data_IF_109734687432
#
_entry.id   IF_109734687432
#
_cell.length_a   1.000
_cell.length_b   1.000
_cell.length_c   1.000
_cell.angle_alpha   90.00
_cell.angle_beta   90.00
_cell.angle_gamma   90.00
#
_symmetry.space_group_name_H-M   'P 1'
#
loop_
_entity.id
_entity.type
_entity.pdbx_description
1 polymer ?
#
# COMPACT_ATOMS: atom_id res chain seq x y z
N UNK A 1 -4.98 -39.72 -4.14
CA UNK A 1 -4.58 -38.24 -5.43
C UNK A 1 -3.63 -38.40 -6.44
N UNK A 2 -3.96 -38.55 -7.25
CA UNK A 2 -3.28 -39.09 -8.74
C UNK A 2 -2.20 -37.75 -8.56
N UNK A 3 -0.65 -38.04 -8.34
CA UNK A 3 0.30 -37.31 -8.51
C UNK A 3 0.38 -36.62 -9.64
N UNK A 4 0.40 -37.85 -10.90
CA UNK A 4 0.05 -37.03 -12.22
C UNK A 4 -0.54 -35.88 -12.33
N UNK A 5 -1.64 -35.62 -11.88
CA UNK A 5 -3.03 -34.72 -12.17
C UNK A 5 -2.15 -33.15 -11.50
N UNK A 6 -1.71 -33.48 -10.84
CA UNK A 6 -1.00 -32.03 -9.78
C UNK A 6 0.20 -31.97 -10.39
N UNK A 7 1.04 -32.35 -10.93
CA UNK A 7 1.85 -32.12 -11.72
C UNK A 7 2.07 -31.73 -12.72
N UNK A 8 1.11 -32.26 -13.51
CA UNK A 8 0.18 -31.39 -14.60
C UNK A 8 -0.16 -30.49 -14.72
N UNK A 9 -0.45 -29.45 -13.77
CA UNK A 9 -1.02 -28.03 -13.31
C UNK A 9 0.31 -27.24 -12.71
N UNK A 10 1.35 -28.09 -12.37
CA UNK A 10 2.32 -27.38 -10.91
C UNK A 10 3.71 -27.02 -12.06
N UNK A 11 4.19 -28.44 -12.27
CA UNK A 11 5.32 -29.13 -12.08
C UNK A 11 6.21 -27.62 -13.22
N UNK A 12 5.60 -27.63 -14.92
CA UNK A 12 6.02 -27.07 -15.90
C UNK A 12 5.99 -25.26 -14.89
N UNK A 13 5.02 -24.92 -14.31
CA UNK A 13 5.41 -23.62 -13.64
C UNK A 13 6.24 -23.23 -12.95
N UNK A 14 6.66 -24.19 -12.17
CA UNK A 14 7.59 -24.15 -10.78
C UNK A 14 8.91 -24.48 -11.45
N UNK A 15 9.40 -25.31 -12.99
CA UNK A 15 10.67 -24.83 -13.23
C UNK A 15 10.78 -23.63 -14.02
N UNK A 16 9.70 -23.56 -15.14
CA UNK A 16 9.84 -22.26 -15.40
C UNK A 16 10.23 -21.15 -14.32
N UNK A 17 9.57 -21.06 -13.53
CA UNK A 17 9.75 -19.97 -12.37
C UNK A 17 11.25 -19.98 -11.47
N UNK A 18 11.58 -21.32 -11.79
CA UNK A 18 13.59 -21.67 -11.10
C UNK A 18 14.01 -21.28 -12.07
N UNK A 19 13.88 -21.44 -13.78
CA UNK A 19 14.85 -21.16 -14.60
C UNK A 19 15.04 -19.58 -15.07
N UNK A 20 13.57 -18.98 -14.83
CA UNK A 20 13.87 -17.20 -14.69
C UNK A 20 13.98 -16.49 -13.66
N UNK A 21 14.56 -17.17 -12.73
CA UNK A 21 14.53 -16.78 -11.07
C UNK A 21 13.65 -15.79 -10.63
N UNK A 22 12.78 -16.19 -11.23
CA UNK A 22 11.00 -15.70 -10.64
C UNK A 22 10.59 -16.54 -8.77
N UNK A 23 11.58 -17.65 -8.93
CA UNK A 23 11.04 -18.21 -7.89
C UNK A 23 10.97 -17.80 -6.60
N UNK A 24 9.97 -18.16 -5.32
CA UNK A 24 9.75 -17.58 -4.44
C UNK A 24 9.86 -18.68 -3.17
N UNK A 25 10.87 -17.77 -2.14
CA UNK A 25 10.96 -18.72 -0.77
C UNK A 25 10.49 -17.86 0.36
N UNK A 26 9.94 -18.18 1.25
CA UNK A 26 9.97 -17.76 2.54
C UNK A 26 11.41 -17.45 3.17
N UNK A 27 11.51 -16.45 3.91
CA UNK A 27 12.38 -16.55 4.76
C UNK A 27 12.21 -16.31 6.28
N UNK A 28 12.69 -16.99 6.90
CA UNK A 28 12.55 -17.00 8.49
C UNK A 28 13.01 -15.85 9.43
N UNK A 29 12.00 -15.11 10.01
CA UNK A 29 12.64 -14.33 11.01
C UNK A 29 12.56 -14.94 12.59
N UNK A 30 13.18 -14.65 12.94
CA UNK A 30 13.28 -15.88 14.20
C UNK A 30 13.38 -14.88 15.33
N UNK A 31 13.04 -13.44 15.82
CA UNK A 31 13.02 -12.49 16.75
C UNK A 31 11.35 -11.38 16.38
N UNK A 32 10.69 -10.99 17.12
CA UNK A 32 10.05 -9.92 16.43
C UNK A 32 10.56 -8.51 15.76
N UNK A 33 9.89 -8.22 14.97
CA UNK A 33 10.12 -7.08 13.96
C UNK A 33 10.69 -5.91 14.20
N UNK A 34 11.64 -5.53 14.47
CA UNK A 34 11.89 -4.09 15.27
C UNK A 34 13.04 -3.53 13.52
N UNK A 35 13.73 -2.03 13.83
CA UNK A 35 15.05 -2.07 13.48
C UNK A 35 15.95 -3.10 12.70
N UNK A 36 16.33 -4.21 14.02
CA UNK A 36 16.76 -5.03 13.76
C UNK A 36 16.01 -6.42 13.96
N UNK A 37 16.89 -7.64 13.45
CA UNK A 37 15.85 -8.72 13.13
C UNK A 37 16.63 -9.56 13.36
N UNK A 38 16.32 -10.87 13.96
CA UNK A 38 18.05 -12.45 13.76
C UNK A 38 17.23 -13.50 12.49
N UNK A 39 17.92 -13.51 11.46
CA UNK A 39 18.23 -14.33 10.73
C UNK A 39 19.65 -15.56 10.54
N UNK A 40 18.63 -16.72 11.15
CA UNK A 40 19.56 -17.85 10.95
C UNK A 40 20.75 -17.09 11.74
N UNK A 41 19.99 -16.96 13.15
CA UNK A 41 20.88 -16.37 14.76
C UNK A 41 22.26 -15.41 14.59
N UNK A 42 21.77 -14.62 13.51
CA UNK A 42 22.47 -13.28 13.61
C UNK A 42 21.25 -12.35 13.31
N UNK A 43 22.29 -11.37 13.87
CA UNK A 43 21.53 -9.82 14.15
C UNK A 43 21.54 -9.00 12.93
N UNK A 44 20.86 -8.47 12.36
CA UNK A 44 20.39 -7.90 10.96
C UNK A 44 19.98 -6.64 11.03
N UNK A 45 20.42 -5.82 10.60
CA UNK A 45 19.74 -3.91 10.38
C UNK A 45 18.68 -4.58 9.18
N UNK A 46 17.29 -4.38 9.48
CA UNK A 46 16.46 -4.65 9.05
C UNK A 46 15.67 -3.12 7.71
N UNK A 47 16.18 -3.44 6.74
CA UNK A 47 15.71 -2.25 5.78
C UNK A 47 14.66 -3.07 4.43
N UNK A 48 13.75 -3.95 5.08
CA UNK A 48 12.98 -4.64 4.40
C UNK A 48 11.56 -4.60 4.10
N UNK A 49 11.10 -3.71 5.87
CA UNK A 49 10.01 -3.86 6.34
C UNK A 49 9.14 -2.84 5.93
N UNK A 50 7.42 -2.70 5.97
CA UNK A 50 6.82 -1.66 5.86
C UNK A 50 6.05 -1.30 6.91
N UNK A 51 6.30 -1.73 8.50
CA UNK A 51 6.45 -1.20 9.69
C UNK A 51 6.98 0.26 9.76
N UNK A 52 6.48 1.07 8.95
CA UNK A 52 7.75 2.35 9.09
C UNK A 52 7.73 3.35 10.16
N UNK A 53 6.78 3.36 11.18
CA UNK A 53 6.43 3.81 12.56
C UNK A 53 6.96 2.66 13.94
N UNK A 54 7.80 1.70 13.32
CA UNK A 54 7.79 0.38 14.55
C UNK A 54 6.56 0.55 15.62
N UNK A 55 5.67 0.43 15.34
CA UNK A 55 4.66 0.88 16.42
C UNK A 55 4.29 -0.97 17.18
N UNK A 56 4.35 -1.77 16.58
CA UNK A 56 4.55 -3.23 16.73
C UNK A 56 5.34 -3.60 18.04
N UNK A 57 6.24 -3.04 18.51
CA UNK A 57 7.06 -3.21 19.92
C UNK A 57 6.57 -2.24 20.96
N UNK A 58 5.99 -0.93 20.89
CA UNK A 58 5.50 0.16 21.50
C UNK A 58 4.99 -1.22 23.23
N UNK A 59 5.38 -0.91 23.89
CA UNK A 59 4.68 -1.47 25.14
C UNK A 59 3.22 -1.37 25.22
N UNK A 60 2.75 -0.18 25.67
CA UNK A 60 1.65 -0.42 25.92
C UNK A 60 0.49 0.03 24.86
N UNK A 61 0.87 -0.30 23.58
CA UNK A 61 0.37 -0.90 22.46
C UNK A 61 0.15 -2.20 22.48
N UNK A 62 0.86 -3.20 22.62
CA UNK A 62 1.11 -4.39 23.03
C UNK A 62 0.24 -4.96 24.24
N UNK A 63 0.06 -4.06 25.14
CA UNK A 63 -0.78 -4.83 26.49
C UNK A 63 -2.08 -4.01 25.52
N UNK A 64 -2.48 -3.15 25.34
CA UNK A 64 -3.77 -2.49 24.95
C UNK A 64 -4.20 -4.34 23.98
N UNK A 65 -3.61 -4.45 22.66
CA UNK A 65 -4.22 -5.35 22.19
C UNK A 65 -4.04 -7.08 23.13
N UNK A 66 -3.89 -7.18 24.17
CA UNK A 66 -3.51 -8.14 25.60
C UNK A 66 -4.80 -7.95 25.78
N UNK A 67 -5.51 -6.85 26.61
CA UNK A 67 -6.36 -6.46 26.76
C UNK A 67 -7.32 -6.92 26.52
N UNK A 68 -7.58 -6.51 24.86
CA UNK A 68 -8.93 -6.56 23.75
C UNK A 68 -8.88 -8.11 23.68
N UNK A 69 -7.74 -8.18 23.81
CA UNK A 69 -8.27 -10.59 23.25
C UNK A 69 -8.67 -10.83 25.05
N UNK A 70 -8.15 -10.46 26.33
CA UNK A 70 -9.05 -10.96 27.38
C UNK A 70 -10.62 -10.67 27.25
N UNK A 71 -10.92 -9.50 26.59
CA UNK A 71 -12.15 -8.66 27.11
C UNK A 71 -13.28 -9.37 25.52
N UNK A 72 -12.73 -9.53 24.41
CA UNK A 72 -13.99 -9.17 23.33
C UNK A 72 -13.18 -11.16 22.48
N UNK A 73 -12.06 -11.70 23.19
CA UNK A 73 -11.89 -13.05 22.85
C UNK A 73 -11.08 -12.89 21.30
N UNK A 74 -10.75 -13.69 20.59
CA UNK A 74 -9.73 -14.40 19.59
C UNK A 74 -9.89 -14.06 18.13
N UNK A 75 -11.61 -13.82 18.28
CA UNK A 75 -12.15 -14.37 16.69
C UNK A 75 -13.22 -13.54 16.73
N UNK A 76 -13.83 -13.00 15.74
CA UNK A 76 -15.20 -12.64 15.53
C UNK A 76 -16.59 -13.50 14.86
N UNK A 77 -16.25 -14.46 14.61
CA UNK A 77 -17.03 -15.99 14.19
C UNK A 77 -18.29 -15.87 13.17
N UNK A 78 -18.71 -14.54 12.63
CA UNK A 78 -19.38 -14.11 11.86
C UNK A 78 -18.93 -13.45 10.89
N UNK A 79 -19.68 -13.09 9.50
CA UNK A 79 -19.47 -11.66 8.94
C UNK A 79 -19.47 -10.51 9.57
N UNK A 80 -19.53 -9.13 8.94
CA UNK A 80 -19.98 -7.76 9.55
C UNK A 80 -21.62 -8.04 9.62
N UNK A 81 -21.84 -7.88 8.76
CA UNK A 81 -23.25 -8.14 8.59
C UNK A 81 -24.55 -8.72 9.40
N UNK A 82 -23.90 -9.92 9.93
CA UNK A 82 -24.34 -10.94 10.68
C UNK A 82 -24.11 -10.70 12.06
N UNK A 83 -23.14 -11.51 12.77
CA UNK A 83 -22.38 -11.44 13.98
C UNK A 83 -21.40 -11.05 14.47
N UNK A 84 -20.52 -10.67 13.24
CA UNK A 84 -18.84 -10.24 13.34
C UNK A 84 -18.71 -8.65 13.70
N UNK A 85 -20.12 -7.67 13.49
CA UNK A 85 -19.83 -6.54 14.02
C UNK A 85 -19.96 -6.43 15.68
N UNK A 86 -18.74 -5.77 16.13
CA UNK A 86 -18.64 -5.50 17.25
C UNK A 86 -17.78 -4.19 17.92
N UNK A 87 -18.14 -3.60 19.34
CA UNK A 87 -17.67 -1.96 19.54
C UNK A 87 -16.40 -1.97 19.05
N UNK A 88 -15.68 -2.58 19.23
CA UNK A 88 -13.78 -2.21 18.64
C UNK A 88 -13.60 -1.59 17.23
N UNK A 89 -14.59 -2.72 16.25
CA UNK A 89 -14.63 -2.22 14.89
C UNK A 89 -15.67 -0.89 14.22
N UNK A 90 -16.90 -0.33 14.89
CA UNK A 90 -17.61 0.71 15.28
C UNK A 90 -16.22 1.52 15.49
N UNK A 91 -15.89 1.94 16.79
CA UNK A 91 -14.78 2.88 17.28
C UNK A 91 -13.72 3.03 16.48
N UNK A 92 -13.39 1.73 15.55
CA UNK A 92 -11.76 1.94 14.50
C UNK A 92 -12.21 3.26 13.55
N UNK A 93 -13.15 2.29 12.89
CA UNK A 93 -14.27 3.07 11.96
C UNK A 93 -14.05 4.54 12.18
N UNK A 94 -15.09 4.86 13.19
CA UNK A 94 -15.04 6.27 13.33
C UNK A 94 -13.81 7.15 14.00
N UNK A 95 -13.08 6.59 14.24
CA UNK A 95 -11.66 7.07 14.72
C UNK A 95 -10.97 7.47 13.33
N UNK A 96 -11.05 6.36 12.09
CA UNK A 96 -9.98 6.17 10.83
C UNK A 96 -10.74 7.80 10.01
N UNK A 97 -12.32 7.62 10.28
CA UNK A 97 -12.63 8.63 9.77
C UNK A 97 -12.14 10.41 10.26
N UNK A 98 -12.24 10.58 11.59
CA UNK A 98 -11.80 11.03 12.48
C UNK A 98 -9.94 11.43 12.24
N UNK A 99 -9.45 10.81 11.84
CA UNK A 99 -8.01 10.55 11.53
C UNK A 99 -7.98 11.07 9.73
N UNK A 100 -8.74 10.74 9.33
CA UNK A 100 -8.25 11.35 7.69
C UNK A 100 -8.78 12.57 7.50
N UNK A 101 -10.10 13.19 8.45
CA UNK A 101 -10.70 14.20 7.98
C UNK A 101 -11.76 14.04 7.13
N UNK A 102 -12.43 12.91 7.39
CA UNK A 102 -13.62 12.56 6.04
C UNK A 102 -14.89 11.82 7.25
N UNK A 103 -16.04 12.30 6.03
CA UNK A 103 -17.72 12.17 6.82
C UNK A 103 -17.69 10.80 7.74
N UNK A 104 -17.22 9.66 6.92
CA UNK A 104 -16.99 8.33 7.59
C UNK A 104 -16.36 7.09 7.25
N UNK A 105 -16.11 5.80 7.59
CA UNK A 105 -14.92 5.16 7.34
C UNK A 105 -15.71 3.45 7.47
N UNK A 106 -14.90 2.80 6.72
CA UNK A 106 -15.27 1.39 6.61
C UNK A 106 -14.26 0.41 6.68
N UNK A 107 -14.15 -0.51 7.90
CA UNK A 107 -12.82 -1.52 7.36
C UNK A 107 -12.84 -2.73 7.06
N UNK A 108 -11.81 -3.37 6.12
CA UNK A 108 -11.46 -4.58 5.87
C UNK A 108 -10.71 -5.46 6.41
N UNK A 109 -10.67 -6.73 6.24
CA UNK A 109 -9.63 -7.67 7.09
C UNK A 109 -7.96 -7.33 6.24
N UNK A 110 -8.20 -6.68 5.33
CA UNK A 110 -6.72 -6.18 4.45
C UNK A 110 -6.92 -5.08 3.70
N UNK A 111 -5.74 -4.06 2.74
CA UNK A 111 -5.92 -3.31 2.26
C UNK A 111 -6.17 -3.74 1.11
N UNK A 112 -6.04 -5.38 0.33
CA UNK A 112 -5.51 -5.75 -0.57
C UNK A 112 -7.34 -5.90 -0.96
N UNK A 113 -8.17 -6.56 -0.13
CA UNK A 113 -9.97 -6.38 -0.06
C UNK A 113 -10.45 -5.70 0.00
N UNK A 114 -9.92 -4.15 0.49
CA UNK A 114 -10.50 -2.78 0.57
C UNK A 114 -10.84 -2.55 -0.98
N UNK A 115 -9.14 -2.32 -1.52
CA UNK A 115 -9.07 -2.34 -3.07
C UNK A 115 -10.54 -3.00 -3.72
N UNK A 116 -10.04 -4.25 -3.99
CA UNK A 116 -10.70 -5.24 -4.53
C UNK A 116 -12.48 -5.16 -4.63
N UNK A 117 -12.55 -4.78 -3.47
CA UNK A 117 -14.13 -4.52 -2.69
C UNK A 117 -14.38 -3.73 -3.17
N UNK A 118 -13.81 -2.42 -2.86
CA UNK A 118 -13.97 -1.02 -3.82
C UNK A 118 -14.74 -0.51 -5.17
N UNK A 119 -13.22 -1.16 -5.69
CA UNK A 119 -13.49 -0.75 -7.30
C UNK A 119 -14.74 -1.98 -7.83
N UNK A 120 -14.39 -2.96 -7.46
CA UNK A 120 -15.65 -4.06 -8.18
C UNK A 120 -16.75 -3.41 -7.59
N UNK A 121 -17.09 -2.45 -6.53
CA UNK A 121 -18.40 -2.27 -6.09
C UNK A 121 -18.75 -1.33 -6.80
N UNK A 122 -17.96 -0.48 -7.53
CA UNK A 122 -18.13 0.91 -7.53
C UNK A 122 -18.28 1.02 -8.99
N UNK A 123 -17.75 0.20 -9.99
CA UNK A 123 -17.48 0.10 -11.83
C UNK A 123 -18.39 -1.18 -11.80
N UNK A 124 -18.67 -1.73 -13.01
CA UNK A 124 -18.78 -2.15 -13.53
C UNK A 124 -18.86 -2.43 -15.18
N UNK A 125 -19.17 -3.45 -16.12
CA UNK A 125 -19.09 -3.40 -17.54
C UNK A 125 -19.91 -1.99 -18.46
N UNK A 126 -19.77 -1.19 -18.00
CA UNK A 126 -20.27 0.01 -18.62
C UNK A 126 -19.90 1.00 -18.52
N UNK A 127 -18.97 1.11 -17.30
CA UNK A 127 -17.85 2.01 -16.30
C UNK A 127 -16.62 2.33 -16.99
N UNK A 128 -15.60 3.11 -16.94
CA UNK A 128 -14.12 3.48 -17.48
C UNK A 128 -13.88 3.55 -16.16
N UNK A 129 -12.08 3.17 -16.34
CA UNK A 129 -11.41 2.89 -15.50
C UNK A 129 -9.97 3.75 -16.01
N UNK A 130 -9.61 4.39 -15.24
CA UNK A 130 -8.21 5.35 -16.02
C UNK A 130 -7.03 4.91 -14.37
N UNK A 131 -6.22 4.22 -14.78
CA UNK A 131 -5.44 3.47 -14.22
C UNK A 131 -3.96 4.07 -14.25
N UNK A 132 -3.18 4.40 -13.17
CA UNK A 132 -1.74 4.35 -13.22
C UNK A 132 -1.28 3.13 -13.38
N UNK A 133 -0.42 2.59 -15.13
CA UNK A 133 0.41 1.99 -15.16
C UNK A 133 1.42 1.44 -13.80
N UNK A 134 1.45 1.97 -12.92
CA UNK A 134 2.62 1.31 -11.69
C UNK A 134 1.62 1.19 -10.59
N UNK A 135 0.14 1.00 -10.82
CA UNK A 135 -0.55 0.82 -9.31
C UNK A 135 -0.52 -0.37 -8.86
N UNK A 136 -0.66 -1.06 -7.61
CA UNK A 136 -0.33 -1.90 -7.26
C UNK A 136 -1.40 -2.86 -7.59
N UNK A 137 -0.99 -4.46 -7.07
CA UNK A 137 -2.05 -5.61 -8.06
C UNK A 137 -3.23 -5.82 -7.06
N UNK A 138 -3.56 -5.26 -6.14
CA UNK A 138 -4.95 -5.35 -5.89
C UNK A 138 -5.76 -4.26 -6.54
N UNK A 139 -4.77 -2.93 -6.84
CA UNK A 139 -5.71 -2.20 -7.47
C UNK A 139 -6.14 -2.86 -9.39
N UNK A 140 -5.40 -3.61 -9.61
CA UNK A 140 -5.63 -4.44 -11.06
C UNK A 140 -6.45 -5.01 -11.28
N UNK A 141 -6.27 -5.95 -9.63
CA UNK A 141 -7.27 -7.28 -9.61
C UNK A 141 -8.72 -6.67 -9.38
N UNK A 142 -8.85 -5.82 -8.75
CA UNK A 142 -10.40 -4.96 -8.03
C UNK A 142 -10.47 -4.80 -9.95
N UNK A 143 -10.34 -3.80 -10.38
CA UNK A 143 -10.44 -3.50 -11.79
C UNK A 143 -10.69 -4.53 -13.05
N UNK A 144 -10.18 -5.48 -12.74
CA UNK A 144 -10.38 -7.16 -13.77
C UNK A 144 -11.76 -7.61 -13.05
N UNK A 145 -12.18 -7.21 -12.08
CA UNK A 145 -13.40 -7.84 -11.21
C UNK A 145 -14.28 -6.86 -11.77
N UNK A 146 -14.13 -5.78 -11.83
CA UNK A 146 -15.26 -4.71 -12.18
C UNK A 146 -16.21 -5.29 -13.48
N UNK A 147 -15.33 -5.47 -14.31
CA UNK A 147 -15.23 -5.88 -16.02
C UNK A 147 -15.38 -4.64 -16.54
N UNK A 148 -15.18 -3.47 -15.35
CA UNK A 148 -15.10 -2.17 -16.77
C UNK A 148 -13.88 -2.07 -17.49
N UNK A 149 -14.08 -1.33 -18.39
CA UNK A 149 -12.95 -1.00 -19.27
C UNK A 149 -11.82 -0.08 -18.63
N UNK A 150 -10.81 -0.39 -18.73
CA UNK A 150 -9.52 -0.15 -18.32
C UNK A 150 -8.75 0.69 -19.02
N UNK A 151 -8.28 1.91 -19.02
CA UNK A 151 -7.27 2.56 -19.62
C UNK A 151 -6.32 3.00 -18.47
N UNK A 152 -5.12 2.13 -19.27
CA UNK A 152 -4.21 2.41 -18.41
C UNK A 152 -3.45 3.59 -18.93
N UNK A 153 -2.49 4.52 -18.14
CA UNK A 153 -1.83 5.52 -18.41
C UNK A 153 -0.78 5.97 -18.08
N UNK A 154 0.18 6.17 -18.61
CA UNK A 154 1.63 6.62 -18.35
C UNK A 154 1.86 6.73 -17.03
N UNK A 155 2.60 6.08 -15.98
CA UNK A 155 3.05 6.84 -14.67
C UNK A 155 3.41 7.86 -14.28
N UNK A 156 2.48 8.67 -13.51
CA UNK A 156 2.33 10.37 -13.34
C UNK A 156 2.13 11.00 -14.48
N UNK A 157 2.07 10.89 -15.56
CA UNK A 157 1.76 11.50 -16.84
C UNK A 157 0.08 12.00 -17.08
N UNK A 158 0.14 13.53 -16.24
CA UNK A 158 -1.15 13.74 -16.41
C UNK A 158 -1.91 14.14 -17.67
N UNK A 159 -1.38 14.42 -18.98
CA UNK A 159 -1.77 14.64 -20.27
C UNK A 159 -1.98 13.71 -20.64
N UNK A 160 -0.76 12.42 -20.78
CA UNK A 160 -1.77 10.94 -20.67
C UNK A 160 -3.15 10.40 -20.52
N UNK A 161 -2.89 11.01 -18.84
CA UNK A 161 -4.70 10.21 -18.14
C UNK A 161 -6.00 11.51 -18.82
N UNK A 162 -5.42 12.47 -19.12
CA UNK A 162 -6.54 13.53 -19.92
C UNK A 162 -6.59 12.88 -21.42
N UNK A 163 -5.91 12.76 -22.21
CA UNK A 163 -5.79 12.13 -23.43
C UNK A 163 -6.53 10.87 -22.82
N UNK A 164 -6.28 9.85 -22.08
CA UNK A 164 -7.37 8.31 -22.06
C UNK A 164 -8.94 8.83 -21.41
N UNK A 165 -9.13 9.74 -20.78
CA UNK A 165 -10.44 10.36 -20.66
C UNK A 165 -10.96 10.67 -21.85
N UNK A 166 -10.37 11.82 -22.85
CA UNK A 166 -10.89 11.58 -24.22
C UNK A 166 -11.05 10.50 -24.38
N UNK A 167 -10.59 9.77 -25.13
CA UNK A 167 -10.96 8.92 -25.50
C UNK A 167 -11.57 7.34 -25.25
N UNK A 168 -12.32 7.63 -24.00
CA UNK A 168 -12.99 6.67 -23.37
C UNK A 168 -14.30 7.70 -23.39
N UNK A 169 -14.76 8.81 -23.35
CA UNK A 169 -15.67 9.72 -23.63
C UNK A 169 -16.09 9.53 -25.07
N UNK A 170 -15.27 9.73 -26.06
CA UNK A 170 -15.68 9.28 -27.14
C UNK A 170 -16.02 7.85 -27.82
N UNK A 171 -15.39 7.30 -27.46
CA UNK A 171 -15.74 5.67 -26.83
C UNK A 171 -17.21 5.19 -26.53
N UNK A 172 -17.93 5.98 -25.29
CA UNK A 172 -18.95 6.03 -24.78
C UNK A 172 -20.12 7.07 -25.79
N UNK A 173 -19.61 8.16 -26.34
CA UNK A 173 -20.31 8.83 -27.30
C UNK A 173 -21.11 8.01 -28.37
N UNK A 174 -19.75 7.54 -28.81
CA UNK A 174 -20.18 6.40 -30.06
C UNK A 174 -21.08 4.93 -29.68
N UNK A 175 -20.96 4.71 -28.60
CA UNK A 175 -21.94 3.29 -28.02
C UNK A 175 -23.06 3.65 -27.54
N UNK A 176 -23.21 4.75 -27.25
CA UNK A 176 -24.55 5.13 -26.55
C UNK A 176 -25.48 6.29 -27.85
N UNK A 177 -24.70 6.16 -28.83
CA UNK A 177 -25.31 6.79 -29.81
C UNK A 177 -25.48 8.76 -29.33
N UNK A 178 -24.82 9.12 -28.29
CA UNK A 178 -25.18 10.58 -27.97
C UNK A 178 -24.10 11.49 -28.69
N UNK A 179 -24.20 12.99 -28.71
CA UNK A 179 -23.27 13.87 -29.03
C UNK A 179 -22.17 14.05 -27.62
N UNK A 180 -21.42 14.69 -28.14
CA UNK A 180 -20.13 14.88 -26.98
C UNK A 180 -20.55 15.80 -25.59
N UNK A 181 -21.37 16.63 -26.00
CA UNK A 181 -22.00 17.57 -24.97
C UNK A 181 -23.13 16.92 -24.24
N UNK A 182 -23.61 15.52 -24.24
CA UNK A 182 -24.47 14.70 -24.35
C UNK A 182 -24.00 13.62 -23.10
N UNK A 183 -22.94 13.64 -22.12
CA UNK A 183 -22.13 12.83 -21.10
C UNK A 183 -23.07 12.55 -20.07
N UNK A 184 -23.97 12.83 -19.73
CA UNK A 184 -24.50 13.09 -18.50
C UNK A 184 -24.22 11.42 -17.48
N UNK A 185 -23.90 10.48 -18.61
CA UNK A 185 -24.41 9.18 -17.82
C UNK A 185 -22.77 8.75 -17.62
N UNK A 186 -21.94 9.78 -18.43
CA UNK A 186 -20.43 8.53 -18.37
C UNK A 186 -19.87 8.73 -17.06
N UNK A 187 -20.14 7.41 -16.26
CA UNK A 187 -19.05 6.97 -15.27
C UNK A 187 -17.81 6.39 -15.75
N UNK A 188 -16.42 7.27 -14.86
CA UNK A 188 -15.51 7.53 -15.19
C UNK A 188 -14.53 7.30 -13.43
N UNK A 189 -13.72 6.41 -13.26
CA UNK A 189 -12.77 6.16 -12.43
C UNK A 189 -11.49 6.26 -12.41
N UNK A 190 -10.58 7.51 -11.80
CA UNK A 190 -9.15 7.69 -11.81
C UNK A 190 -9.28 6.73 -10.68
N UNK A 191 -7.90 5.66 -10.91
CA UNK A 191 -7.27 5.50 -9.22
C UNK A 191 -5.47 5.27 -9.48
N UNK A 192 -5.02 5.43 -8.35
CA UNK A 192 -3.54 5.60 -8.11
C UNK A 192 -3.15 5.03 -6.50
N UNK A 193 -2.37 5.05 -6.79
CA UNK A 193 -1.25 4.83 -5.26
C UNK A 193 -0.71 6.13 -4.75
N UNK A 194 -0.80 6.33 -3.75
CA UNK A 194 -0.37 7.83 -3.27
C UNK A 194 0.96 8.21 -3.40
N UNK A 195 1.73 6.38 -2.83
CA UNK A 195 3.19 6.76 -3.08
C UNK A 195 3.19 5.18 -3.58
N UNK A 196 3.99 4.81 -4.51
CA UNK A 196 4.07 3.84 -5.34
C UNK A 196 5.28 2.90 -4.97
N UNK A 197 5.33 1.82 -4.43
CA UNK A 197 5.61 1.21 -3.41
C UNK A 197 7.21 0.62 -3.84
N UNK A 198 7.29 0.76 -5.09
CA UNK A 198 8.65 0.26 -5.48
C UNK A 198 9.33 1.29 -5.82
N UNK A 199 9.19 2.66 -6.02
CA UNK A 199 9.81 3.87 -6.21
C UNK A 199 9.81 5.02 -5.56
N UNK A 200 8.64 4.79 -4.57
CA UNK A 200 8.72 5.65 -3.02
C UNK A 200 8.48 7.39 -4.03
N UNK A 201 8.01 7.54 -4.85
CA UNK A 201 7.52 8.79 -5.52
C UNK A 201 5.77 8.77 -5.01
N UNK A 202 5.75 9.66 -5.33
CA UNK A 202 4.32 10.46 -5.20
C UNK A 202 3.67 10.85 -6.61
N UNK A 203 2.13 10.25 -5.91
CA UNK A 203 1.26 10.67 -6.79
C UNK A 203 1.13 12.65 -6.72
N UNK A 204 0.87 13.01 -7.85
CA UNK A 204 0.22 14.84 -8.09
C UNK A 204 -1.10 14.28 -8.02
N UNK A 205 -1.58 14.57 -6.20
CA UNK A 205 -2.92 14.70 -5.75
C UNK A 205 -3.73 16.26 -6.18
N UNK A 206 -2.59 17.23 -6.26
CA UNK A 206 -3.23 18.44 -6.71
C UNK A 206 -4.45 18.49 -8.16
N UNK A 207 -3.57 17.73 -9.25
CA UNK A 207 -3.40 18.05 -10.72
C UNK A 207 -4.67 16.50 -10.79
N UNK A 208 -4.05 15.68 -10.15
CA UNK A 208 -5.63 14.66 -10.21
C UNK A 208 -6.79 14.83 -9.80
N UNK A 209 -6.80 15.74 -9.14
CA UNK A 209 -8.49 16.82 -8.77
C UNK A 209 -8.81 17.40 -9.33
N UNK A 210 -8.04 18.42 -10.10
CA UNK A 210 -8.43 19.51 -10.66
C UNK A 210 -8.89 18.96 -12.09
N UNK A 211 -8.71 17.48 -12.46
CA UNK A 211 -8.60 16.45 -14.10
C UNK A 211 -9.72 15.94 -13.73
N UNK A 212 -9.72 15.10 -12.38
CA UNK A 212 -10.92 14.31 -12.43
C UNK A 212 -12.53 15.12 -11.76
N UNK A 213 -12.65 16.73 -11.44
CA UNK A 213 -13.62 17.66 -11.62
C UNK A 213 -13.94 18.02 -12.83
N UNK A 214 -12.88 18.51 -13.55
CA UNK A 214 -12.82 18.79 -14.61
C UNK A 214 -13.27 17.62 -16.01
N UNK A 215 -13.26 16.89 -15.63
CA UNK A 215 -13.80 15.60 -16.54
C UNK A 215 -14.80 14.63 -15.74
N UNK A 216 -15.46 14.92 -14.75
CA UNK A 216 -16.48 14.59 -13.85
C UNK A 216 -16.21 13.13 -13.68
N UNK A 217 -15.48 12.83 -13.12
CA UNK A 217 -14.29 11.65 -12.52
C UNK A 217 -14.23 11.62 -11.54
N UNK A 218 -14.50 10.32 -10.57
CA UNK A 218 -14.36 10.00 -9.18
C UNK A 218 -12.95 9.68 -9.46
N UNK A 219 -11.91 9.99 -7.82
CA UNK A 219 -10.88 10.26 -7.71
C UNK A 219 -10.58 8.75 -6.73
N UNK A 220 -10.37 8.17 -6.74
CA UNK A 220 -9.39 7.33 -5.83
C UNK A 220 -8.46 6.75 -5.43
N UNK A 221 -7.64 7.50 -4.24
CA UNK A 221 -6.05 6.91 -3.84
C UNK A 221 -6.19 6.32 -2.85
N UNK A 222 -4.95 5.24 -3.32
CA UNK A 222 -4.57 4.25 -2.41
C UNK A 222 -3.29 4.84 -1.19
N UNK A 223 -3.69 4.72 0.05
CA UNK A 223 -2.16 5.43 1.00
C UNK A 223 -2.00 4.61 1.89
N UNK A 224 -1.89 3.23 0.57
CA UNK A 224 -1.54 2.14 2.07
C UNK A 224 0.26 2.21 2.24
N UNK A 225 0.94 3.43 1.49
CA UNK A 225 2.18 3.62 1.91
C UNK A 225 2.24 5.28 2.52
N UNK A 226 1.61 5.61 2.39
CA UNK A 226 1.42 7.26 2.98
C UNK A 226 0.64 7.70 4.24
N UNK A 227 -0.62 6.74 4.41
CA UNK A 227 -1.03 6.93 5.96
C UNK A 227 0.07 6.50 7.11
N UNK A 228 0.52 7.09 8.25
CA UNK A 228 1.49 7.34 8.92
C UNK A 228 3.03 7.95 8.19
N UNK A 229 2.94 8.21 7.56
CA UNK A 229 4.29 8.67 6.67
C UNK A 229 4.54 9.83 6.35
N UNK A 230 3.18 10.19 5.30
CA UNK A 230 3.01 11.85 4.84
C UNK A 230 2.31 12.50 5.42
N UNK A 231 2.27 13.70 5.29
CA UNK A 231 2.18 14.93 5.96
C UNK A 231 2.73 15.21 7.25
N UNK A 232 2.65 16.40 7.62
CA UNK A 232 2.95 17.09 9.14
C UNK A 232 2.73 15.98 10.25
N UNK A 233 1.47 15.07 10.32
CA UNK A 233 1.19 14.43 11.53
C UNK A 233 0.69 12.90 10.83
N UNK A 234 0.93 12.19 9.82
CA UNK A 234 0.67 11.29 8.83
C UNK A 234 -0.21 10.88 8.55
N UNK A 235 -1.33 12.04 8.29
CA UNK A 235 -2.89 12.12 7.75
C UNK A 235 -2.76 11.51 6.24
N UNK A 236 -1.43 11.64 5.68
CA UNK A 236 -1.52 11.15 4.21
C UNK A 236 -0.93 12.03 3.24
N UNK A 237 -1.42 11.85 1.52
CA UNK A 237 -0.90 12.30 0.64
C UNK A 237 -2.04 14.21 0.59
N UNK A 238 -3.20 14.34 0.91
CA UNK A 238 -3.78 15.47 1.14
C UNK A 238 -3.44 16.41 2.03
N UNK A 239 -2.80 16.11 3.36
CA UNK A 239 -2.32 16.61 4.41
C UNK A 239 -0.99 17.27 3.84
N UNK A 240 -0.49 16.31 2.95
CA UNK A 240 1.58 16.69 2.57
C UNK A 240 1.33 17.83 1.18
N UNK A 241 0.11 17.72 0.66
CA UNK A 241 0.03 18.39 -0.65
C UNK A 241 -0.67 19.90 -0.09
N UNK A 242 -1.00 19.85 1.36
CA UNK A 242 -2.15 20.93 1.73
C UNK A 242 -3.50 21.08 1.11
N UNK A 243 -4.38 20.11 0.29
CA UNK A 243 -5.37 20.24 -0.45
C UNK A 243 -6.38 19.41 -0.03
N UNK A 244 -7.92 19.20 -0.92
CA UNK A 244 -8.83 18.58 -1.01
C UNK A 244 -8.30 16.90 -0.80
N UNK A 245 -9.20 16.47 0.23
CA UNK A 245 -9.37 14.72 -0.47
C UNK A 245 -9.84 14.36 -1.65
N UNK A 246 -9.00 13.02 -2.31
CA UNK A 246 -9.98 12.47 -3.22
C UNK A 246 -11.81 12.03 -2.87
N UNK A 247 -11.97 11.20 -3.50
CA UNK A 247 -13.46 11.10 -3.51
C UNK A 247 -13.70 9.61 -2.27
N UNK A 248 -12.26 9.02 -2.56
CA UNK A 248 -12.52 7.19 -1.93
C UNK A 248 -10.72 7.47 -1.34
N UNK A 249 -10.81 7.62 -0.35
CA UNK A 249 -9.05 7.37 0.18
C UNK A 249 -9.26 5.83 0.93
N UNK A 250 -8.18 4.89 -0.05
CA UNK A 250 -8.00 3.42 0.37
C UNK A 250 -7.08 3.86 0.95
N UNK A 251 -6.70 2.72 2.47
CA UNK A 251 -5.57 2.55 3.48
C UNK A 251 -5.38 1.30 3.62
N UNK A 252 -4.20 0.87 4.08
CA UNK A 252 -4.39 -0.84 5.37
C UNK A 252 -3.62 -0.25 6.50
N UNK A 253 -4.00 -1.02 7.52
CA UNK A 253 -3.77 -0.59 9.20
C UNK A 253 -2.26 -1.90 9.04
N UNK A 254 -1.64 -2.31 8.60
CA UNK A 254 -0.63 -3.52 8.29
C UNK A 254 0.53 -3.07 8.38
N UNK A 255 0.99 -1.20 7.69
CA UNK A 255 1.92 -1.12 7.49
C UNK A 255 2.78 -0.20 8.72
N UNK A 256 2.36 1.44 8.65
CA UNK A 256 2.89 2.27 9.55
C UNK A 256 1.87 2.67 11.10
N UNK A 257 0.64 1.43 10.67
CA UNK A 257 -0.35 1.49 11.96
C UNK A 257 0.07 0.26 12.69
N UNK A 258 0.90 -0.91 12.12
CA UNK A 258 1.22 -1.96 12.64
C UNK A 258 0.62 -2.90 13.38
N UNK A 259 -1.19 -3.27 12.56
CA UNK A 259 -1.69 -3.97 12.95
C UNK A 259 -2.00 -4.65 11.77
N UNK A 260 -3.42 -5.69 11.55
CA UNK A 260 -3.91 -6.10 10.39
C UNK A 260 -5.70 -5.76 9.97
N UNK A 261 -5.72 -5.40 8.85
CA UNK A 261 -6.18 -4.58 7.80
C UNK A 261 -6.15 -3.75 7.13
N UNK A 262 -7.56 -3.61 6.68
CA UNK A 262 -7.66 -2.12 5.41
C UNK A 262 -8.46 -1.15 6.01
N UNK A 263 -8.85 0.18 5.43
CA UNK A 263 -9.76 0.85 5.16
C UNK A 263 -10.45 1.75 4.30
N UNK A 264 -11.45 2.41 4.28
CA UNK A 264 -12.00 3.30 2.94
C UNK A 264 -12.48 4.21 3.59
N UNK A 265 -11.81 5.32 3.55
CA UNK A 265 -12.13 6.59 3.95
C UNK A 265 -13.16 7.40 3.24
N UNK A 266 -14.35 8.34 2.93
CA UNK A 266 -14.88 9.45 2.62
C UNK A 266 -16.19 9.61 2.93
N UNK A 267 -16.91 9.73 2.10
CA UNK A 267 -18.07 10.72 2.30
C UNK A 267 -19.09 9.00 3.01
N UNK A 268 -19.88 9.66 3.70
CA UNK A 268 -21.20 8.72 4.35
C UNK A 268 -21.90 8.08 3.63
N UNK A 269 -22.86 8.37 2.02
CA UNK A 269 -23.50 7.77 1.00
C UNK A 269 -22.30 6.76 0.51
N UNK A 270 -21.08 6.92 -0.21
CA UNK A 270 -20.06 5.88 -0.10
C UNK A 270 -19.68 5.00 0.64
N UNK A 271 -19.94 5.24 1.83
CA UNK A 271 -19.49 4.19 2.88
C UNK A 271 -20.85 3.17 3.19
N UNK A 272 -22.00 3.94 3.06
CA UNK A 272 -23.32 2.98 3.07
C UNK A 272 -23.69 2.28 1.48
N UNK A 273 -23.27 2.93 0.56
CA UNK A 273 -23.24 1.83 -0.55
C UNK A 273 -21.93 0.70 -0.44
N UNK A 274 -20.72 1.13 -0.06
CA UNK A 274 -19.93 -0.13 0.34
C UNK A 274 -20.37 -1.12 1.35
N UNK A 275 -20.62 -1.12 2.57
CA UNK A 275 -21.08 -1.62 3.26
C UNK A 275 -22.50 -2.34 2.93
N UNK A 276 -23.41 -1.89 1.54
CA UNK A 276 -24.60 -2.93 0.20
C UNK A 276 -24.02 -4.03 -0.63
N UNK A 277 -22.95 -2.97 -1.28
CA UNK A 277 -22.39 -3.80 -2.39
C UNK A 277 -20.58 -4.36 -2.62
N UNK A 278 -19.91 -3.92 -1.94
CA UNK A 278 -18.42 -4.85 -1.34
C UNK A 278 -18.44 -5.97 -1.19
N UNK A 279 -18.59 -6.97 -2.30
CA UNK A 279 -18.16 -8.28 -2.02
C UNK A 279 -17.29 -8.92 -0.99
N UNK A 280 -16.12 -8.24 -0.57
CA UNK A 280 -14.97 -8.61 -0.02
C UNK A 280 -15.23 -8.15 1.56
N UNK A 281 -16.14 -6.85 1.73
CA UNK A 281 -16.62 -6.74 2.89
C UNK A 281 -18.22 -7.69 3.29
N UNK A 282 -19.21 -7.83 2.96
CA UNK A 282 -20.45 -8.68 2.83
C UNK A 282 -19.59 -10.49 3.00
N UNK A 283 -19.18 -11.31 2.16
CA UNK A 283 -19.27 -12.17 1.95
C UNK A 283 -17.64 -13.07 2.88
N UNK A 284 -16.97 -12.13 3.83
CA UNK A 284 -16.17 -12.82 4.61
C UNK A 284 -16.46 -12.31 6.30
N UNK A 285 -15.39 -13.23 6.74
CA UNK A 285 -15.57 -13.06 8.34
C UNK A 285 -15.04 -11.83 8.74
N UNK A 286 -15.38 -10.95 9.68
CA UNK A 286 -15.11 -9.77 10.21
C UNK A 286 -13.74 -10.07 10.91
N UNK A 287 -12.39 -9.13 10.82
CA UNK A 287 -11.32 -8.97 11.52
C UNK A 287 -11.65 -9.69 12.91
N UNK A 288 -10.60 -9.92 13.55
CA UNK A 288 -10.94 -10.02 14.91
C UNK A 288 -11.02 -8.87 16.11
N UNK A 289 -12.31 -8.59 17.15
CA UNK A 289 -12.22 -7.52 17.74
C UNK A 289 -10.85 -6.89 18.54
N UNK A 290 -9.90 -7.73 18.51
CA UNK A 290 -8.75 -7.67 19.60
C UNK A 290 -7.59 -7.04 18.63
N UNK A 291 -7.78 -7.17 17.14
CA UNK A 291 -7.45 -6.47 16.00
C UNK A 291 -7.48 -4.94 15.85
N UNK A 292 -9.21 -5.42 15.76
CA UNK A 292 -9.69 -3.69 15.47
C UNK A 292 -9.31 -2.62 16.68
N UNK A 293 -9.27 -3.26 17.47
CA UNK A 293 -8.88 -2.38 18.78
C UNK A 293 -7.41 -2.25 19.47
N UNK A 294 -6.43 -2.97 18.36
CA UNK A 294 -5.05 -2.67 18.10
C UNK A 294 -5.28 -1.51 17.47
N UNK A 295 -5.61 -1.88 16.12
CA UNK A 295 -5.80 -1.14 15.19
C UNK A 295 -5.95 0.71 16.02
N UNK A 296 -6.76 0.19 16.31
CA UNK A 296 -7.45 1.78 16.84
C UNK A 296 -6.53 2.80 18.06
N UNK A 297 -6.42 1.71 18.82
CA UNK A 297 -5.14 2.28 19.68
C UNK A 297 -3.76 2.75 19.09
N UNK A 298 -3.04 1.96 17.99
CA UNK A 298 -1.93 2.54 17.59
C UNK A 298 -2.32 3.53 16.43
N UNK A 299 -3.50 4.07 15.92
CA UNK A 299 -3.72 5.38 14.71
C UNK A 299 -4.26 6.23 15.94
N UNK A 300 -4.69 6.11 17.14
CA UNK A 300 -4.72 7.20 18.40
C UNK A 300 -3.26 7.28 18.61
N UNK A 301 -1.96 6.54 19.20
CA UNK A 301 -0.52 6.93 19.12
C UNK A 301 -0.04 7.65 17.97
N UNK A 302 -0.46 7.38 17.03
CA UNK A 302 0.33 8.22 15.78
C UNK A 302 -0.23 9.62 15.80
N UNK A 303 -1.64 9.86 16.13
CA UNK A 303 -2.46 11.28 16.22
C UNK A 303 -1.58 12.26 17.29
N UNK A 304 -1.75 11.31 18.46
CA UNK A 304 -0.95 12.03 19.68
C UNK A 304 0.51 12.24 19.81
N UNK A 305 1.52 11.85 18.54
CA UNK A 305 2.78 11.22 18.65
C UNK A 305 3.44 11.56 17.33
N UNK A 306 3.26 12.82 16.32
CA UNK A 306 3.48 13.49 15.21
C UNK A 306 5.12 13.82 15.00
N UNK A 307 5.46 13.60 16.71
CA UNK A 307 7.28 13.49 16.54
C UNK A 307 7.87 12.18 15.71
N UNK A 308 6.79 10.98 15.61
CA UNK A 308 7.12 9.92 14.89
C UNK A 308 7.46 9.51 13.51
N UNK A 309 6.47 10.38 13.24
CA UNK A 309 6.53 10.89 11.59
C UNK A 309 7.46 11.84 11.26
N UNK A 310 7.97 12.97 12.09
CA UNK A 310 9.18 13.86 12.04
C UNK A 310 10.22 12.75 11.97
N UNK A 311 10.32 12.04 13.17
CA UNK A 311 11.84 11.18 12.93
C UNK A 311 12.19 10.05 11.89
N UNK A 312 11.02 9.49 11.34
CA UNK A 312 10.95 9.00 10.23
C UNK A 312 11.65 9.53 8.82
N UNK A 313 11.05 11.14 8.50
CA UNK A 313 11.61 11.80 7.73
C UNK A 313 12.98 11.94 8.05
N UNK A 314 13.60 12.28 9.07
CA UNK A 314 14.79 12.76 9.51
C UNK A 314 15.79 12.18 9.10
N UNK A 315 15.33 10.22 9.22
CA UNK A 315 16.09 8.95 9.25
C UNK A 315 16.21 9.27 7.33
N UNK A 316 14.98 9.05 7.11
CA UNK A 316 15.18 9.03 5.59
C UNK A 316 16.10 10.00 4.35
N UNK A 317 15.94 11.37 5.23
CA UNK A 317 16.72 12.26 4.97
C UNK A 317 18.43 11.76 5.34
N UNK A 318 18.88 11.30 6.64
CA UNK A 318 19.73 10.79 6.77
C UNK A 318 20.32 9.70 5.81
N UNK A 319 19.50 9.37 5.82
CA UNK A 319 20.18 7.50 4.88
C UNK A 319 20.00 8.24 3.33
N UNK A 320 19.43 8.94 2.67
CA UNK A 320 19.71 9.51 1.31
C UNK A 320 21.16 10.32 1.59
N UNK A 321 21.52 11.22 2.45
CA UNK A 321 22.70 12.11 2.29
C UNK A 321 23.88 11.11 2.81
N UNK A 322 23.57 9.95 3.55
CA UNK A 322 24.65 9.13 3.65
C UNK A 322 25.19 8.38 2.15
N UNK A 323 24.29 7.54 1.50
CA UNK A 323 24.40 6.52 -0.03
C UNK A 323 24.87 7.73 -0.41
N UNK A 324 24.63 9.07 -1.18
CA UNK A 324 25.17 9.75 -1.55
C UNK A 324 26.43 10.55 -1.35
N UNK A 325 26.84 10.65 -0.02
CA UNK A 325 28.15 10.46 0.62
C UNK A 325 29.17 10.04 -0.29
N UNK A 326 28.89 8.05 -0.16
CA UNK A 326 29.21 7.20 -0.61
C UNK A 326 29.19 6.89 -2.15
N UNK A 327 28.83 7.54 -2.63
CA UNK A 327 28.72 8.08 -4.25
C UNK A 327 27.74 7.06 -4.98
N UNK A 328 26.71 6.66 -4.29
CA UNK A 328 25.56 6.04 -4.60
C UNK A 328 24.45 7.47 -5.05
N UNK A 329 23.71 7.05 -6.54
CA UNK A 329 23.01 8.01 -6.80
C UNK A 329 21.10 7.60 -6.28
N UNK A 330 20.66 7.87 -5.55
CA UNK A 330 19.87 8.23 -5.11
C UNK A 330 18.71 9.55 -5.57
N UNK A 331 17.07 8.96 -5.33
CA UNK A 331 16.70 10.20 -5.95
C UNK A 331 16.07 10.68 -4.55
N UNK A 332 15.67 11.65 -4.88
CA UNK A 332 15.11 12.59 -3.33
C UNK A 332 13.81 12.09 -2.90
N UNK A 333 13.52 11.88 -1.81
CA UNK A 333 12.11 11.03 -1.53
C UNK A 333 11.26 11.20 -0.65
N UNK A 334 10.30 11.72 -0.20
CA UNK A 334 9.53 12.31 0.19
C UNK A 334 8.88 11.16 1.53
N UNK A 335 9.10 9.77 0.94
CA UNK A 335 8.27 8.21 1.60
C UNK A 335 9.83 7.73 2.35
N UNK A 336 8.91 6.36 3.03
CA UNK A 336 10.09 5.60 3.28
C UNK A 336 10.76 4.99 2.70
N UNK A 337 10.47 5.12 1.36
CA UNK A 337 10.98 4.41 0.53
C UNK A 337 11.70 4.48 -0.40
N UNK A 338 13.43 3.81 -0.49
CA UNK A 338 14.07 4.67 -1.09
C UNK A 338 14.86 3.16 -2.04
N UNK A 339 14.48 3.51 -3.36
CA UNK A 339 15.22 2.76 -4.36
C UNK A 339 16.40 2.65 -4.74
N UNK A 340 17.46 1.78 -4.67
CA UNK A 340 18.79 1.98 -5.47
C UNK A 340 18.73 1.13 -6.44
N UNK A 341 19.02 1.72 -7.60
CA UNK A 341 18.72 0.74 -9.14
C UNK A 341 20.41 0.23 -9.21
N UNK A 342 20.01 -1.14 -9.67
CA UNK A 342 20.95 -1.98 -10.35
C UNK A 342 20.77 -2.10 -11.27
N UNK A 343 19.70 -2.19 -11.86
CA UNK A 343 19.65 -2.54 -13.21
C UNK A 343 19.50 -4.17 -14.19
N UNK A 344 20.74 -4.66 -13.33
CA UNK A 344 20.71 -6.41 -13.99
C UNK A 344 20.47 -6.85 -12.49
N UNK A 345 19.16 -8.11 -12.92
CA UNK A 345 18.31 -8.99 -12.11
C UNK A 345 19.12 -9.73 -11.00
N UNK A 346 20.12 -10.51 -12.26
CA UNK A 346 21.13 -11.62 -10.88
C UNK A 346 22.29 -10.60 -10.41
N UNK A 347 22.68 -9.98 -10.32
CA UNK A 347 23.66 -9.05 -9.93
C UNK A 347 22.75 -8.16 -8.74
N UNK A 348 21.26 -7.39 -8.37
CA UNK A 348 20.79 -7.45 -7.15
C UNK A 348 20.18 -8.32 -6.51
N UNK A 349 19.91 -9.27 -6.90
CA UNK A 349 19.94 -10.45 -5.94
C UNK A 349 21.10 -10.90 -5.02
N UNK A 350 22.56 -10.83 -6.04
CA UNK A 350 23.91 -11.73 -5.56
C UNK A 350 24.39 -10.28 -4.46
N UNK A 351 23.80 -9.16 -4.49
CA UNK A 351 24.18 -8.17 -3.49
C UNK A 351 23.12 -8.47 -2.48
N UNK A 352 22.22 -8.27 -2.60
CA UNK A 352 20.86 -8.69 -1.73
C UNK A 352 21.48 -9.78 -0.97
N UNK A 353 21.86 -10.61 -0.92
CA UNK A 353 21.87 -11.73 -0.63
C UNK A 353 23.98 -11.79 0.17
N UNK A 354 24.72 -10.94 -0.87
CA UNK A 354 25.64 -10.78 0.21
C UNK A 354 25.55 -9.81 1.50
N UNK A 355 24.95 -8.81 1.23
CA UNK A 355 24.24 -7.85 2.19
C UNK A 355 23.59 -8.35 3.17
N UNK A 356 22.76 -9.35 3.48
CA UNK A 356 22.03 -10.26 4.18
C UNK A 356 23.57 -10.74 4.92
N UNK A 357 24.39 -11.43 4.37
CA UNK A 357 25.98 -12.37 5.07
C UNK A 357 26.33 -10.75 5.91
N UNK A 358 26.13 -9.73 5.50
CA UNK A 358 27.29 -8.91 6.08
C UNK A 358 26.28 -8.25 7.40
N UNK A 359 25.16 -8.83 7.35
CA UNK A 359 24.17 -8.19 9.05
C UNK A 359 23.45 -6.82 7.94
N UNK A 360 22.87 -6.98 6.94
CA UNK A 360 22.00 -5.59 6.55
C UNK A 360 20.92 -6.54 5.32
N UNK A 361 19.90 -6.26 5.83
CA UNK A 361 18.51 -6.89 4.96
C UNK A 361 17.81 -6.23 4.27
N UNK A 362 18.14 -6.34 2.93
CA UNK A 362 17.30 -5.39 1.84
C UNK A 362 16.63 -6.19 0.67
N UNK A 363 15.66 -6.06 0.01
CA UNK A 363 15.46 -6.59 -0.66
C UNK A 363 15.87 -6.50 -2.31
N UNK A 364 15.82 -7.57 -2.85
CA UNK A 364 16.32 -7.28 -4.25
C UNK A 364 14.44 -6.99 -5.04
N UNK A 365 14.54 -6.01 -5.49
CA UNK A 365 13.09 -6.15 -6.26
C UNK A 365 13.35 -6.42 -7.70
N UNK A 366 12.68 -6.94 -8.57
CA UNK A 366 13.32 -7.46 -10.10
C UNK A 366 11.93 -7.86 -10.85
N UNK A 367 12.19 -7.74 -12.16
CA UNK A 367 10.90 -8.38 -12.67
C UNK A 367 10.08 -9.79 -12.19
N UNK A 368 9.10 -9.70 -12.51
CA UNK A 368 7.79 -8.91 -12.99
C UNK A 368 7.29 -7.71 -12.92
N UNK A 369 7.79 -7.58 -11.13
CA UNK A 369 7.36 -6.01 -10.17
C UNK A 369 7.95 -5.01 -10.76
N UNK A 370 9.16 -5.06 -11.22
CA UNK A 370 9.75 -3.69 -12.15
C UNK A 370 10.00 -4.19 -13.59
N UNK A 371 9.91 -3.52 -13.91
CA UNK A 371 9.96 -3.36 -15.59
C UNK A 371 11.39 -4.55 -15.57
N UNK A 372 12.04 -4.98 -16.52
CA UNK A 372 13.11 -5.62 -17.31
C UNK A 372 14.29 -4.76 -17.31
N UNK A 373 15.35 -5.04 -16.91
CA UNK A 373 16.62 -3.82 -16.75
C UNK A 373 16.55 -2.70 -15.75
N UNK A 374 15.13 -2.63 -14.89
CA UNK A 374 14.92 -1.99 -13.95
C UNK A 374 14.97 -2.83 -12.25
N UNK A 375 16.03 -3.86 -12.39
CA UNK A 375 16.16 -4.43 -11.02
C UNK A 375 16.66 -3.09 -10.12
N UNK A 376 16.12 -3.24 -8.69
CA UNK A 376 16.64 -2.53 -8.05
C UNK A 376 16.80 -3.24 -6.20
N UNK A 377 17.77 -2.75 -5.21
CA UNK A 377 17.30 -3.24 -3.92
C UNK A 377 16.41 -1.59 -3.38
N UNK A 378 15.33 -2.40 -2.52
CA UNK A 378 14.33 -1.42 -2.13
C UNK A 378 14.50 -0.99 -0.62
N UNK A 379 15.03 -0.42 -0.27
CA UNK A 379 14.97 -0.17 1.15
C UNK A 379 14.07 0.74 1.76
N UNK A 380 13.63 0.33 2.98
CA UNK A 380 12.53 0.57 3.62
C UNK A 380 12.90 1.22 4.91
N UNK A 381 12.65 2.65 5.32
CA UNK A 381 13.09 2.83 6.58
C UNK A 381 11.83 3.15 7.63
N UNK A 382 12.61 2.92 9.08
CA UNK A 382 11.70 2.68 10.14
C UNK A 382 12.00 4.03 11.33
N UNK A 383 11.24 4.72 11.75
CA UNK A 383 11.67 6.18 13.03
C UNK A 383 12.21 5.51 13.59
N UNK A 384 12.55 4.20 14.20
CA UNK A 384 13.37 3.59 15.26
C UNK A 384 14.43 3.33 14.88
N UNK A 385 15.00 3.21 13.29
CA UNK A 385 16.16 3.55 13.12
C UNK A 385 17.34 4.19 13.47
N UNK A 386 18.53 3.89 14.13
CA UNK A 386 19.52 5.02 14.51
C UNK A 386 20.27 5.38 13.70
N UNK A 387 20.89 6.20 13.75
CA UNK A 387 21.94 6.74 12.71
C UNK A 387 23.06 6.36 12.49
N UNK A 388 23.41 5.16 13.36
CA UNK A 388 24.50 4.43 13.62
C UNK A 388 23.97 3.21 12.34
N UNK A 389 22.78 2.63 12.56
CA UNK A 389 22.88 1.48 12.01
C UNK A 389 22.50 2.16 10.61
N UNK A 390 21.51 3.06 10.33
CA UNK A 390 21.85 3.55 8.90
C UNK A 390 23.08 4.01 7.96
N UNK A 391 24.21 4.26 8.65
CA UNK A 391 25.68 5.00 8.68
C UNK A 391 26.11 3.59 8.08
N UNK A 392 25.82 2.90 9.27
CA UNK A 392 26.87 1.18 8.49
C UNK A 392 25.80 0.40 7.13
N UNK A 393 24.99 0.39 7.56
CA UNK A 393 23.84 0.10 6.15
C UNK A 393 24.23 0.64 4.81
N UNK A 394 24.20 2.05 5.14
CA UNK A 394 24.68 2.79 3.55
C UNK A 394 25.89 2.43 3.26
N UNK A 395 27.19 2.37 4.24
CA UNK A 395 28.89 1.89 3.75
C UNK A 395 28.70 0.40 3.30
N UNK A 396 28.26 -0.24 3.77
CA UNK A 396 28.12 -1.91 3.42
C UNK A 396 27.48 -1.85 2.07
N UNK A 397 26.23 -1.03 1.90
CA UNK A 397 25.78 -0.94 0.56
C UNK A 397 26.80 -0.17 -0.91
N UNK A 398 27.33 0.61 -0.51
CA UNK A 398 28.41 1.14 -0.97
C UNK A 398 29.85 -0.22 -0.97
N UNK A 399 29.83 -0.13 -0.05
CA UNK A 399 31.68 -1.46 -0.52
C UNK A 399 30.80 -2.83 -1.63
N UNK A 400 29.27 -3.27 -1.65
CA UNK A 400 29.24 -4.35 -2.39
C UNK A 400 28.44 -3.63 -3.61
N UNK A 401 28.23 -2.91 -4.08
CA UNK A 401 27.32 -2.30 -5.07
C UNK A 401 28.58 -2.23 -6.51
#
# INVERSE_FOLDING_TARGET
>A
MNERILDFFTKDALETARANNTYRTLRHISSPEASHVTIAGKDTVLLASNSYLDLANVPELKQAMADAVLEWGTGSGGARLTTGNKTPHDELEEFIAKFKGEESAIAFNTGYMANVGTISALCGKNDFIFSDELNHASIIDGIRLSRAKCFVYKHNDMADLERAIEAAKAEFCAREKVAENAVSNFRGLIVTDAVFSMDGDLANLPELLRIARARDCLLMIDEAHATGVLGRTGRGLAEYYNCEHADVTVGTLSKAVAAEGGFVAGSKQLIEFLKNKSRSFIFTTAMAPAVAAAALRNLQFIDAHPERVQQLRDNVKFFCDALRLHGLQVPQTESAIIPIIIGDEAKALRISETLQNEGVLIPAIRYPTVAKGQARLRASLMATHTKEELEFAATKIAEII
#
